data_IF_727326378300
#
_entry.id   IF_727326378300
#
_cell.length_a   1.000
_cell.length_b   1.000
_cell.length_c   1.000
_cell.angle_alpha   90.00
_cell.angle_beta   90.00
_cell.angle_gamma   90.00
#
_symmetry.space_group_name_H-M   'P 1'
#
loop_
_entity.id
_entity.type
_entity.pdbx_description
1 polymer ?
#
# COMPACT_ATOMS: atom_id res chain seq x y z
N UNK A 1 0.63 -34.49 1.69
CA UNK A 1 0.95 -33.13 1.10
C UNK A 1 -0.39 -32.03 0.92
N UNK A 2 -1.77 -32.42 0.80
CA UNK A 2 -2.35 -31.63 1.04
C UNK A 2 -3.14 -31.06 2.55
N UNK A 3 -3.03 -31.94 3.37
CA UNK A 3 -2.86 -31.53 4.77
C UNK A 3 -1.75 -30.68 5.59
N UNK A 4 -0.84 -30.59 4.70
CA UNK A 4 0.57 -30.22 5.38
C UNK A 4 0.56 -28.44 4.36
N UNK A 5 0.31 -28.71 3.49
CA UNK A 5 0.07 -27.20 2.76
C UNK A 5 -1.02 -26.32 3.35
N UNK A 6 -2.24 -26.86 3.72
CA UNK A 6 -3.28 -26.48 4.68
C UNK A 6 -2.59 -26.28 5.89
N UNK A 7 -1.99 -26.94 6.73
CA UNK A 7 -1.52 -26.42 7.95
C UNK A 7 -0.41 -25.39 7.69
N UNK A 8 0.53 -25.39 6.85
CA UNK A 8 1.33 -24.39 7.04
C UNK A 8 0.66 -22.81 6.68
N UNK A 9 -0.64 -23.04 5.56
CA UNK A 9 -1.53 -21.79 5.28
C UNK A 9 -2.75 -21.31 6.52
N UNK A 10 -2.60 -22.12 7.60
CA UNK A 10 -3.76 -22.11 8.58
C UNK A 10 -2.83 -20.68 9.61
N UNK A 11 -3.77 -19.73 10.17
CA UNK A 11 -3.11 -18.73 10.84
C UNK A 11 -2.76 -19.15 12.36
N UNK A 12 -3.03 -20.78 12.37
CA UNK A 12 -1.94 -20.71 13.66
C UNK A 12 -0.33 -20.62 13.35
N UNK A 13 0.05 -20.87 11.70
CA UNK A 13 1.33 -20.40 11.19
C UNK A 13 1.46 -18.85 11.48
N UNK A 14 2.12 -18.60 13.13
CA UNK A 14 2.90 -17.20 12.93
C UNK A 14 3.23 -16.08 11.71
N UNK A 15 3.97 -16.78 10.61
CA UNK A 15 4.38 -16.11 9.57
C UNK A 15 3.29 -15.57 8.38
N UNK A 16 2.17 -16.75 8.59
CA UNK A 16 1.16 -16.35 7.96
C UNK A 16 -0.03 -15.80 8.32
N UNK A 17 -0.39 -15.57 9.64
CA UNK A 17 -0.93 -14.64 10.29
C UNK A 17 -0.63 -13.09 10.09
N UNK A 18 0.78 -13.28 10.45
CA UNK A 18 1.29 -11.55 10.28
C UNK A 18 1.63 -11.17 9.12
N UNK A 19 1.59 -12.00 7.79
CA UNK A 19 1.45 -11.73 7.00
C UNK A 19 -0.14 -10.60 6.33
N UNK A 20 -0.69 -11.45 6.53
CA UNK A 20 -1.82 -11.08 6.65
C UNK A 20 -2.72 -10.18 7.18
N UNK A 21 -2.30 -10.19 8.54
CA UNK A 21 -2.72 -8.85 9.07
C UNK A 21 -1.96 -7.65 8.48
N UNK A 22 -1.01 -7.42 8.30
CA UNK A 22 -0.41 -6.71 7.61
C UNK A 22 -1.05 -5.95 5.99
N UNK A 23 -1.67 -7.03 5.93
CA UNK A 23 -2.00 -7.08 4.43
C UNK A 23 -3.58 -6.35 4.80
N UNK A 24 -3.83 -6.64 5.44
CA UNK A 24 -5.60 -5.91 6.22
C UNK A 24 -5.35 -4.51 6.56
N UNK A 25 -4.04 -4.36 7.52
CA UNK A 25 -4.31 -2.79 7.43
C UNK A 25 -3.57 -2.02 5.97
N UNK A 26 -2.84 -2.12 5.43
CA UNK A 26 -2.57 -1.84 4.23
C UNK A 26 -3.77 -1.44 3.14
N UNK A 27 -4.76 -2.87 3.11
CA UNK A 27 -6.29 -2.41 2.75
C UNK A 27 -7.13 -1.46 2.78
N UNK A 28 -6.96 -1.23 4.56
CA UNK A 28 -7.78 -0.29 5.22
C UNK A 28 -6.98 1.09 5.18
N UNK A 29 -6.15 1.03 5.14
CA UNK A 29 -5.12 2.17 4.29
C UNK A 29 -5.28 2.54 2.93
N UNK A 30 -5.55 2.02 2.40
CA UNK A 30 -6.44 2.42 0.82
C UNK A 30 -7.49 2.35 0.75
N UNK A 31 -8.41 1.76 1.32
CA UNK A 31 -9.68 2.56 1.60
C UNK A 31 -10.04 3.79 2.27
N UNK A 32 -9.16 3.91 3.44
CA UNK A 32 -9.31 5.44 3.93
C UNK A 32 -8.56 6.15 2.58
N UNK A 33 -7.73 6.50 2.26
CA UNK A 33 -7.09 7.49 1.07
C UNK A 33 -8.12 7.46 -0.18
N UNK A 34 -9.25 6.38 -0.68
CA UNK A 34 -10.26 6.41 -1.23
C UNK A 34 -11.36 7.31 -0.59
N UNK A 35 -11.50 6.96 0.20
CA UNK A 35 -12.44 7.95 1.06
C UNK A 35 -11.94 9.60 1.25
N UNK A 36 -10.80 9.63 1.38
CA UNK A 36 -10.29 11.02 1.60
C UNK A 36 -10.22 11.61 0.05
N UNK A 37 -10.14 11.25 -0.80
CA UNK A 37 -9.87 11.68 -2.21
C UNK A 37 -11.42 12.04 -2.38
N UNK A 38 -12.60 11.19 -1.77
CA UNK A 38 -14.05 11.61 -2.10
C UNK A 38 -14.29 12.85 -1.28
N UNK A 39 -13.89 13.11 -0.04
CA UNK A 39 -14.41 13.53 0.81
C UNK A 39 -13.55 14.80 0.17
N UNK A 40 -12.62 14.89 -0.25
CA UNK A 40 -11.50 16.25 -0.88
C UNK A 40 -12.43 16.78 -1.86
N UNK A 41 -12.98 15.69 -2.43
CA UNK A 41 -13.88 16.17 -4.35
C UNK A 41 -14.57 16.99 -3.68
N UNK A 42 -15.83 16.84 -2.55
CA UNK A 42 -16.80 17.09 -2.02
C UNK A 42 -16.16 18.51 -1.41
N UNK A 43 -15.61 18.69 -0.66
CA UNK A 43 -14.75 20.08 0.34
C UNK A 43 -14.40 20.89 -0.34
N UNK A 44 -13.52 20.72 -2.03
CA UNK A 44 -12.92 21.50 -3.11
C UNK A 44 -14.24 21.83 -4.34
N UNK A 45 -15.28 21.09 -4.29
CA UNK A 45 -16.21 21.60 -5.34
C UNK A 45 -15.57 20.91 -6.54
N UNK A 46 -14.66 19.64 -6.70
CA UNK A 46 -13.77 19.42 -7.61
C UNK A 46 -14.01 18.31 -8.41
N UNK A 47 -15.17 18.18 -9.46
CA UNK A 47 -15.66 17.21 -9.71
C UNK A 47 -14.88 17.06 -11.72
N UNK A 48 -14.77 15.79 -11.68
CA UNK A 48 -13.57 15.45 -12.65
C UNK A 48 -14.81 15.11 -14.18
N UNK A 49 -15.66 15.03 -13.68
CA UNK A 49 -16.87 14.05 -14.26
C UNK A 49 -18.01 15.37 -14.48
N UNK A 50 -18.48 15.54 -16.19
CA UNK A 50 -19.67 16.58 -16.36
C UNK A 50 -20.88 16.55 -15.14
N UNK A 51 -21.14 15.05 -15.36
CA UNK A 51 -22.45 14.80 -14.74
C UNK A 51 -22.26 14.93 -13.29
N UNK A 52 -21.21 14.79 -12.52
CA UNK A 52 -21.52 14.88 -10.51
C UNK A 52 -21.22 16.26 -10.71
N UNK A 53 -20.47 17.22 -11.40
CA UNK A 53 -20.31 18.72 -11.78
C UNK A 53 -21.70 19.58 -11.63
N UNK A 54 -22.32 19.11 -12.98
CA UNK A 54 -23.83 19.56 -13.56
C UNK A 54 -24.64 19.20 -12.77
N UNK A 55 -24.88 18.38 -11.66
CA UNK A 55 -25.78 17.67 -10.57
C UNK A 55 -25.60 18.80 -9.05
N UNK A 56 -24.11 19.57 -8.83
CA UNK A 56 -24.27 20.06 -8.31
C UNK A 56 -24.26 21.46 -8.74
N UNK A 57 -24.08 22.24 -9.66
CA UNK A 57 -24.19 23.22 -10.57
C UNK A 57 -22.98 23.71 -10.30
N UNK A 58 -21.94 22.98 -10.59
CA UNK A 58 -20.49 23.36 -10.69
C UNK A 58 -20.04 23.18 -11.83
N UNK A 59 -18.79 24.05 -12.55
CA UNK A 59 -18.11 23.59 -13.44
C UNK A 59 -17.08 22.46 -12.68
N UNK A 60 -16.78 22.00 -14.15
CA UNK A 60 -15.51 20.56 -13.78
C UNK A 60 -14.19 21.48 -13.56
N UNK A 61 -13.68 20.79 -12.66
CA UNK A 61 -12.45 21.80 -12.38
C UNK A 61 -11.42 20.94 -11.83
N UNK A 62 -10.54 20.96 -11.92
CA UNK A 62 -9.05 19.98 -11.36
C UNK A 62 -8.37 21.09 -10.68
N UNK A 63 -8.61 20.34 -8.99
CA UNK A 63 -8.26 20.78 -7.94
C UNK A 63 -6.62 20.23 -7.34
N UNK A 64 -5.64 21.40 -7.09
CA UNK A 64 -4.42 20.23 -6.95
C UNK A 64 -4.14 19.86 -5.26
N UNK A 65 -5.29 19.59 -4.57
CA UNK A 65 -5.79 19.34 -3.39
C UNK A 65 -6.08 17.98 -3.80
N UNK A 66 -6.89 17.87 -4.24
CA UNK A 66 -7.93 16.43 -4.67
C UNK A 66 -6.50 15.96 -5.52
N UNK A 67 -5.90 16.43 -6.82
CA UNK A 67 -5.04 15.57 -7.28
C UNK A 67 -3.70 14.94 -6.64
N UNK A 68 -3.10 15.91 -5.52
CA UNK A 68 -2.44 15.11 -4.78
C UNK A 68 -2.71 14.23 -3.97
N UNK A 69 -3.93 13.95 -3.15
CA UNK A 69 -4.24 12.77 -2.79
C UNK A 69 -4.78 11.63 -3.72
N UNK A 70 -4.99 11.69 -5.07
CA UNK A 70 -5.48 10.85 -5.77
C UNK A 70 -3.59 10.49 -6.33
N UNK A 71 -2.96 11.10 -6.46
CA UNK A 71 -1.76 10.57 -6.75
C UNK A 71 -0.80 9.81 -5.80
N UNK A 72 -1.26 10.28 -4.58
CA UNK A 72 -0.88 9.19 -3.37
C UNK A 72 -1.17 7.69 -3.57
N UNK A 73 -2.56 7.52 -3.58
CA UNK A 73 -3.15 6.37 -4.24
C UNK A 73 -3.12 5.98 -5.00
N UNK A 74 -2.49 6.29 -5.83
CA UNK A 74 -1.75 5.75 -7.20
C UNK A 74 -0.78 4.89 -6.94
N UNK A 75 0.25 5.75 -6.20
CA UNK A 75 1.63 5.59 -5.86
C UNK A 75 1.10 4.41 -4.70
N UNK A 76 0.21 4.19 -3.79
CA UNK A 76 0.10 2.62 -3.55
C UNK A 76 -0.57 1.64 -3.92
N UNK A 77 -1.70 2.26 -5.05
CA UNK A 77 -1.96 0.85 -5.70
C UNK A 77 -0.60 -0.02 -6.76
N UNK A 78 0.31 1.20 -7.61
CA UNK A 78 1.22 0.75 -7.77
C UNK A 78 2.32 -0.11 -6.82
N UNK A 79 2.49 0.07 -5.70
CA UNK A 79 3.36 -0.43 -4.51
C UNK A 79 2.74 -1.64 -3.76
N UNK A 80 1.69 -1.72 -3.47
CA UNK A 80 1.01 -3.10 -2.14
C UNK A 80 0.47 -3.86 -2.66
N UNK A 81 -0.15 -3.68 -4.26
CA UNK A 81 -0.32 -5.12 -4.89
C UNK A 81 0.69 -5.96 -5.08
N UNK A 82 2.60 -5.09 -5.81
CA UNK A 82 3.89 -5.72 -5.84
C UNK A 82 3.98 -6.39 -4.45
N UNK A 83 4.06 -5.50 -3.35
CA UNK A 83 4.18 -6.55 -2.40
C UNK A 83 3.23 -7.27 -1.24
N UNK A 84 2.04 -7.15 -2.16
CA UNK A 84 1.31 -8.63 -1.70
C UNK A 84 2.05 -9.73 -2.25
N UNK A 85 2.14 -9.48 -3.62
CA UNK A 85 2.31 -10.75 -4.49
C UNK A 85 3.48 -11.18 -3.90
N UNK A 86 4.74 -10.14 -3.73
CA UNK A 86 6.11 -10.66 -3.50
C UNK A 86 6.30 -10.94 -1.84
N UNK A 87 5.27 -10.66 -0.86
CA UNK A 87 5.25 -10.91 0.25
C UNK A 87 4.89 -12.37 0.20
N UNK A 88 3.72 -12.76 -0.64
CA UNK A 88 2.97 -14.37 -0.68
C UNK A 88 4.27 -15.51 -1.08
N UNK A 89 5.13 -14.72 -2.66
CA UNK A 89 6.01 -15.56 -2.76
C UNK A 89 7.14 -15.94 -1.35
N UNK A 90 7.82 -14.74 -0.16
CA UNK A 90 8.87 -15.16 0.27
C UNK A 90 8.57 -15.69 1.52
N UNK A 91 6.84 -16.10 1.76
CA UNK A 91 6.08 -16.62 2.77
C UNK A 91 6.61 -17.85 2.79
N UNK A 92 5.93 -18.29 1.47
CA UNK A 92 6.23 -19.76 1.12
C UNK A 92 7.83 -20.12 0.93
N UNK A 93 8.79 -19.32 1.19
CA UNK A 93 10.20 -19.51 1.91
C UNK A 93 10.81 -20.37 2.75
N UNK A 94 9.27 -20.17 3.58
CA UNK A 94 9.69 -20.50 5.42
C UNK A 94 10.72 -19.43 5.68
N UNK A 95 10.73 -18.15 5.40
CA UNK A 95 12.08 -17.35 6.20
C UNK A 95 11.88 -17.31 8.02
N UNK A 96 12.99 -17.05 8.27
CA UNK A 96 12.76 -16.34 9.73
C UNK A 96 11.76 -15.57 10.14
N UNK A 97 10.66 -15.76 11.59
CA UNK A 97 9.65 -14.79 11.49
C UNK A 97 9.63 -13.86 11.84
N UNK A 98 10.98 -13.55 12.55
CA UNK A 98 11.70 -12.46 13.10
C UNK A 98 11.75 -11.54 11.72
N UNK A 99 12.85 -12.09 11.14
CA UNK A 99 12.63 -11.32 9.84
C UNK A 99 11.75 -11.06 8.71
N UNK A 100 10.75 -11.69 8.60
CA UNK A 100 9.26 -10.92 7.77
C UNK A 100 8.87 -10.12 8.90
N UNK A 101 8.32 -10.65 9.92
CA UNK A 101 7.73 -9.42 10.76
C UNK A 101 8.16 -8.20 10.44
N UNK A 102 9.62 -8.01 10.67
CA UNK A 102 10.36 -6.82 10.24
C UNK A 102 9.70 -6.29 9.07
N UNK A 103 10.21 -6.64 7.89
CA UNK A 103 9.84 -6.65 6.29
C UNK A 103 8.55 -5.95 6.37
N UNK A 104 7.65 -6.89 7.01
CA UNK A 104 6.10 -6.20 6.36
C UNK A 104 5.83 -5.17 7.41
N UNK A 105 6.64 -4.96 8.89
CA UNK A 105 6.05 -3.54 9.84
C UNK A 105 7.06 -2.75 9.09
N UNK A 106 8.45 -2.53 8.44
CA UNK A 106 9.03 -0.92 7.96
C UNK A 106 8.43 -0.80 6.68
N UNK A 107 7.58 -1.94 5.70
CA UNK A 107 7.15 -1.24 4.82
C UNK A 107 5.88 -0.85 4.84
N UNK A 108 5.17 -1.27 5.79
CA UNK A 108 3.59 -1.11 6.35
C UNK A 108 4.03 0.66 6.75
N UNK A 109 4.71 0.60 7.65
CA UNK A 109 4.90 2.44 8.53
C UNK A 109 5.21 3.14 7.50
N UNK A 110 6.55 3.01 6.50
CA UNK A 110 7.26 3.33 5.69
C UNK A 110 5.86 3.77 4.05
N UNK A 111 4.91 2.87 4.16
CA UNK A 111 3.37 3.54 3.28
C UNK A 111 2.91 4.40 4.12
N UNK A 112 2.67 4.28 5.14
CA UNK A 112 1.88 5.25 6.16
C UNK A 112 2.36 6.50 6.36
N UNK A 113 3.97 6.69 6.41
CA UNK A 113 4.54 7.94 5.84
C UNK A 113 4.58 8.34 4.71
N UNK A 114 4.82 7.96 3.97
CA UNK A 114 4.42 8.06 2.19
C UNK A 114 3.32 8.88 2.59
N UNK A 115 2.12 8.29 2.52
CA UNK A 115 0.72 9.30 2.04
C UNK A 115 0.66 9.71 3.02
N UNK A 116 1.09 10.31 4.83
CA UNK A 116 0.96 11.17 5.12
C UNK A 116 1.53 12.61 4.98
N UNK A 117 3.30 12.09 4.39
CA UNK A 117 3.73 13.27 3.88
C UNK A 117 3.23 13.55 2.32
N UNK A 118 2.91 12.69 1.66
CA UNK A 118 2.28 13.24 0.26
C UNK A 118 0.72 14.26 0.66
N UNK A 119 0.00 13.22 1.25
CA UNK A 119 -1.59 14.10 1.11
C UNK A 119 -1.95 14.96 2.70
N UNK A 120 -1.41 14.82 3.65
CA UNK A 120 -1.34 15.95 4.76
C UNK A 120 -0.50 16.63 5.51
N UNK A 121 0.57 16.79 5.20
CA UNK A 121 1.64 17.19 5.52
C UNK A 121 2.82 17.65 3.78
N UNK A 122 2.50 18.32 3.25
CA UNK A 122 3.83 18.13 2.07
C UNK A 122 5.22 18.83 2.44
N UNK A 123 5.83 17.65 2.39
CA UNK A 123 7.21 18.27 2.42
C UNK A 123 7.82 18.51 1.32
N UNK A 124 8.85 19.38 1.25
CA UNK A 124 9.50 19.06 -0.31
C UNK A 124 10.21 17.87 -0.18
N UNK A 125 10.82 17.63 -1.13
CA UNK A 125 11.52 16.86 -1.75
C UNK A 125 12.86 16.38 -0.84
N UNK A 126 13.80 15.32 -0.42
CA UNK A 126 13.55 14.24 -0.79
C UNK A 126 13.23 13.18 0.03
N UNK A 127 12.04 13.43 1.00
CA UNK A 127 11.00 12.42 2.02
C UNK A 127 9.92 11.49 0.92
N UNK A 128 9.32 12.22 -0.13
CA UNK A 128 8.61 11.04 -1.03
C UNK A 128 9.65 9.70 -1.50
N UNK A 129 11.04 10.65 -2.32
CA UNK A 129 11.79 9.71 -2.89
C UNK A 129 12.54 8.42 -1.49
N UNK A 130 12.58 9.00 -0.66
CA UNK A 130 13.42 7.93 0.51
C UNK A 130 12.46 7.15 0.90
N UNK A 131 10.72 7.21 0.97
CA UNK A 131 10.22 6.75 1.46
C UNK A 131 9.45 5.53 0.82
N UNK A 132 9.87 5.96 -0.92
CA UNK A 132 9.31 4.96 -1.74
C UNK A 132 10.25 4.16 -2.27
N UNK A 133 11.52 4.42 -2.18
CA UNK A 133 12.92 3.65 -2.32
C UNK A 133 12.81 2.59 -1.44
N UNK A 134 13.07 2.86 -0.24
CA UNK A 134 12.66 2.04 1.21
C UNK A 134 11.26 0.80 1.03
N UNK A 135 10.51 0.97 0.49
CA UNK A 135 9.44 0.46 0.20
C UNK A 135 9.79 -0.61 -1.54
N UNK A 136 10.59 -0.33 -2.15
CA UNK A 136 10.82 -0.89 -3.35
C UNK A 136 11.66 -1.70 -2.58
N UNK A 137 13.26 -1.40 -1.71
CA UNK A 137 14.02 -2.04 -1.56
C UNK A 137 13.77 -3.46 -0.74
N UNK A 138 12.69 -3.30 -0.23
CA UNK A 138 11.69 -4.43 0.65
C UNK A 138 11.54 -5.22 -0.21
N UNK A 139 10.54 -4.84 -1.22
CA UNK A 139 9.41 -5.71 -2.17
C UNK A 139 10.55 -6.44 -3.09
N UNK A 140 11.94 -5.65 -3.37
CA UNK A 140 12.94 -6.48 -3.95
C UNK A 140 13.33 -7.50 -3.29
N UNK A 141 14.19 -7.13 -1.97
CA UNK A 141 15.15 -8.09 -1.21
C UNK A 141 13.94 -9.57 -1.05
N UNK A 142 12.65 -9.29 -0.54
CA UNK A 142 11.88 -10.61 -0.76
C UNK A 142 11.64 -11.45 -1.87
N UNK A 143 11.63 -10.75 -3.65
CA UNK A 143 11.86 -11.23 -4.58
C UNK A 143 12.87 -12.04 -4.94
N UNK A 144 13.80 -11.77 -4.48
CA UNK A 144 15.07 -11.91 -4.73
C UNK A 144 14.93 -13.01 -3.95
N UNK A 145 15.35 -13.01 -2.87
CA UNK A 145 15.21 -14.34 -1.80
C UNK A 145 13.87 -15.46 -2.17
N UNK A 146 12.75 -15.13 -2.73
CA UNK A 146 12.31 -16.02 -2.97
C UNK A 146 12.54 -17.01 -4.71
N UNK A 147 13.23 -16.03 -5.14
CA UNK A 147 13.67 -16.25 -6.56
C UNK A 147 15.11 -17.23 -6.67
N UNK A 148 16.25 -16.92 -5.00
CA UNK A 148 17.25 -17.26 -4.86
C UNK A 148 16.39 -18.83 -4.40
N UNK A 149 15.73 -18.86 -3.74
CA UNK A 149 15.16 -20.50 -3.10
C UNK A 149 14.64 -21.24 -3.58
N UNK A 150 14.16 -20.87 -5.26
CA UNK A 150 13.22 -21.78 -5.94
C UNK A 150 14.59 -22.05 -7.30
N UNK A 151 15.70 -21.52 -7.06
CA UNK A 151 16.61 -22.03 -8.20
C UNK A 151 17.64 -22.94 -7.45
#
# INVERSE_FOLDING_TARGET
>A
MTREIFNFLSIENKLVSTYIFYCCILILKMMAVMLLTALQRHRYMAFINPEDADYLNVKPKIDDHVERVRRAHLNDLESIPIFFVAGFAYILTNPSVTCATWLFRIFTAVRFIHTFVYAVYVLPQPARVLSFSIGALITSYMTFKSILYLM
#
